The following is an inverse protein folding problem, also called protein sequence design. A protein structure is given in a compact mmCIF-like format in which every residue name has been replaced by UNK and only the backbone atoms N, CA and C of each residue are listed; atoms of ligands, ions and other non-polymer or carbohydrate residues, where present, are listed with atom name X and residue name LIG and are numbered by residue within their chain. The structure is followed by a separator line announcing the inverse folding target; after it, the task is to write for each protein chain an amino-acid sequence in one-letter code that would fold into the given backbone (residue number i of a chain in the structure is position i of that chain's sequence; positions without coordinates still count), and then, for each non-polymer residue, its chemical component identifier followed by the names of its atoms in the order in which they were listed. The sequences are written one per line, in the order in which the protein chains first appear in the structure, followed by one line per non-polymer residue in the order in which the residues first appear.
data_IF_620510963836
#
_entry.id   IF_620510963836
#
_cell.length_a   1.000
_cell.length_b   1.000
_cell.length_c   1.000
_cell.angle_alpha   90.00
_cell.angle_beta   90.00
_cell.angle_gamma   90.00
#
_symmetry.space_group_name_H-M   'P 1'
#
loop_
_entity.id
_entity.type
_entity.pdbx_description
1 polymer ?
#
# COMPACT_ATOMS: atom_id res chain seq x y z
N UNK A 1 -9.04 8.97 -37.08
CA UNK A 1 -9.15 9.73 -36.41
C UNK A 1 -9.76 8.73 -34.82
N UNK A 2 -8.92 8.10 -34.35
CA UNK A 2 -9.61 7.15 -32.58
C UNK A 2 -8.36 6.82 -32.26
N UNK A 3 -7.69 8.28 -31.72
CA UNK A 3 -6.83 8.01 -30.71
C UNK A 3 -7.81 8.08 -29.38
N UNK A 4 -8.15 6.94 -28.95
CA UNK A 4 -9.25 6.75 -27.52
C UNK A 4 -7.65 6.96 -26.16
N UNK A 5 -8.00 7.98 -26.32
CA UNK A 5 -7.24 7.98 -24.42
C UNK A 5 -8.36 6.89 -23.94
N UNK A 6 -8.01 6.02 -23.53
CA UNK A 6 -8.43 5.09 -23.00
C UNK A 6 -7.56 5.06 -21.64
N UNK A 7 -6.98 6.38 -20.86
CA UNK A 7 -7.14 6.64 -19.49
C UNK A 7 -8.50 5.65 -19.08
N UNK A 8 -8.13 4.25 -19.08
CA UNK A 8 -9.46 3.95 -18.04
C UNK A 8 -9.05 4.38 -17.05
N UNK A 9 -9.88 4.91 -16.23
CA UNK A 9 -9.96 5.48 -14.69
C UNK A 9 -10.66 4.12 -14.24
N UNK A 10 -8.98 3.10 -13.76
CA UNK A 10 -9.29 2.14 -13.79
C UNK A 10 -9.88 1.88 -12.18
N UNK A 11 -11.19 1.80 -11.96
CA UNK A 11 -12.04 1.42 -10.92
C UNK A 11 -11.45 0.22 -10.00
N UNK A 12 -11.05 0.38 -8.63
CA UNK A 12 -11.25 -0.88 -7.84
C UNK A 12 -12.19 -1.80 -7.77
N UNK A 13 -13.24 -1.40 -8.50
CA UNK A 13 -14.93 -2.38 -8.53
C UNK A 13 -15.35 -3.43 -8.40
N UNK A 14 -13.80 -3.51 -9.40
CA UNK A 14 -14.01 -5.21 -10.19
C UNK A 14 -13.15 -5.79 -9.66
N UNK A 15 -12.53 -7.21 -10.05
CA UNK A 15 -11.92 -8.26 -9.78
C UNK A 15 -10.61 -8.16 -10.07
N UNK A 16 -10.31 -7.45 -11.85
CA UNK A 16 -9.15 -7.08 -12.29
C UNK A 16 -8.89 -5.89 -11.62
N UNK A 17 -9.55 -5.01 -11.17
CA UNK A 17 -8.72 -3.86 -10.90
C UNK A 17 -8.58 -4.18 -9.47
N UNK A 18 -9.02 -4.64 -8.53
CA UNK A 18 -8.61 -5.20 -7.33
C UNK A 18 -7.18 -6.09 -7.32
N UNK A 19 -7.11 -6.81 -8.33
CA UNK A 19 -6.13 -7.60 -8.84
C UNK A 19 -4.93 -6.70 -9.28
N UNK A 20 -4.87 -5.81 -9.96
CA UNK A 20 -4.10 -4.92 -10.27
C UNK A 20 -3.53 -3.96 -9.39
N UNK A 21 -4.19 -3.15 -8.82
CA UNK A 21 -3.94 -2.56 -7.32
C UNK A 21 -2.80 -3.17 -6.30
N UNK A 22 -3.41 -4.29 -6.29
CA UNK A 22 -2.25 -5.37 -4.86
C UNK A 22 -0.90 -5.37 -5.87
N UNK A 23 -0.95 -5.70 -7.26
CA UNK A 23 0.44 -6.13 -8.12
C UNK A 23 1.32 -4.90 -7.92
N UNK A 24 0.23 -3.43 -8.58
CA UNK A 24 1.30 -2.44 -8.44
C UNK A 24 1.68 -1.98 -7.17
N UNK A 25 0.72 -2.08 -5.67
CA UNK A 25 1.40 -1.86 -4.62
C UNK A 25 2.80 -3.00 -4.03
N UNK A 26 2.49 -4.41 -4.74
CA UNK A 26 3.55 -5.53 -4.33
C UNK A 26 4.93 -4.73 -4.93
N UNK A 27 4.42 -4.41 -5.92
CA UNK A 27 5.80 -4.20 -6.95
C UNK A 27 6.32 -3.17 -6.62
N UNK A 28 5.58 -1.52 -6.30
CA UNK A 28 6.27 -0.86 -5.40
C UNK A 28 7.02 -0.83 -4.18
N UNK A 29 6.94 -1.98 -3.65
CA UNK A 29 7.65 -2.46 -2.36
C UNK A 29 8.74 -3.11 -2.83
N UNK A 30 8.79 -4.73 -3.84
CA UNK A 30 10.14 -5.09 -4.16
C UNK A 30 11.17 -3.56 -4.56
N UNK A 31 10.68 -2.70 -5.53
CA UNK A 31 11.48 -2.29 -6.13
C UNK A 31 11.84 -0.73 -5.11
N UNK A 32 11.23 -0.27 -3.94
CA UNK A 32 11.79 0.46 -2.80
C UNK A 32 12.61 -0.27 -1.93
N UNK A 33 12.54 -1.40 -1.59
CA UNK A 33 13.07 -1.98 -0.76
C UNK A 33 13.69 -2.95 -1.09
N UNK A 34 14.47 -3.08 -2.42
CA UNK A 34 14.90 -4.13 -3.16
C UNK A 34 15.43 -5.38 -2.87
N UNK A 35 14.31 -5.80 -2.46
CA UNK A 35 13.99 -7.31 -1.71
C UNK A 35 12.92 -7.77 -2.81
N UNK A 36 12.99 -9.30 -2.57
CA UNK A 36 11.96 -9.76 -3.20
C UNK A 36 10.85 -10.04 -1.86
N UNK A 37 9.85 -10.87 -2.02
CA UNK A 37 8.87 -10.78 -0.98
C UNK A 37 8.45 -12.09 -1.26
N UNK A 38 8.34 -13.01 0.08
CA UNK A 38 7.91 -14.49 0.07
C UNK A 38 6.19 -14.19 0.15
N UNK A 39 6.07 -14.54 -1.03
CA UNK A 39 4.37 -14.51 -1.40
C UNK A 39 3.62 -15.76 -0.55
N UNK A 40 4.27 -16.68 -0.03
CA UNK A 40 3.82 -18.12 1.08
C UNK A 40 4.11 -17.73 2.20
N UNK A 41 4.39 -16.32 2.51
CA UNK A 41 4.66 -16.24 3.95
C UNK A 41 3.52 -15.92 4.71
N UNK A 42 3.09 -15.77 6.00
CA UNK A 42 1.88 -15.59 6.37
C UNK A 42 1.41 -14.22 6.73
N UNK A 43 2.94 -13.58 6.34
CA UNK A 43 3.12 -11.51 6.57
C UNK A 43 2.48 -11.75 5.31
N UNK A 44 2.46 -11.80 4.19
CA UNK A 44 2.22 -11.66 2.74
C UNK A 44 0.33 -11.44 2.67
N UNK A 45 -0.35 -13.52 3.05
CA UNK A 45 -1.29 -12.90 3.16
C UNK A 45 -2.19 -11.74 4.11
N UNK A 46 -1.59 -11.79 4.99
CA UNK A 46 -2.19 -10.78 5.86
C UNK A 46 -2.20 -9.41 5.50
N UNK A 47 -0.92 -8.94 4.87
CA UNK A 47 -0.90 -8.01 3.69
C UNK A 47 -2.00 -7.63 2.25
N UNK A 48 -1.68 -8.58 1.80
CA UNK A 48 -2.63 -8.85 1.05
C UNK A 48 -4.03 -8.69 1.23
N UNK A 49 -4.82 -9.00 1.99
CA UNK A 49 -5.81 -8.78 3.19
C UNK A 49 -5.89 -7.47 3.36
N UNK A 50 -5.46 -6.90 4.20
CA UNK A 50 -5.17 -5.38 4.24
C UNK A 50 -5.38 -4.77 2.69
N UNK A 51 -4.83 -4.83 2.06
CA UNK A 51 -4.76 -4.26 0.82
C UNK A 51 -6.52 -4.58 -0.03
N UNK A 52 -6.45 -5.85 -0.12
CA UNK A 52 -8.19 -5.75 0.09
C UNK A 52 -9.33 -4.86 0.23
N UNK A 53 -9.09 -4.73 2.27
CA UNK A 53 -10.17 -3.93 2.45
C UNK A 53 -9.99 -2.55 2.10
N UNK A 54 -8.81 -2.27 2.02
CA UNK A 54 -8.19 -0.80 1.74
C UNK A 54 -8.87 -0.40 0.86
N UNK A 55 -8.41 -1.33 -0.96
CA UNK A 55 -9.22 -1.15 -2.02
C UNK A 55 -10.91 -0.81 -1.70
N UNK A 56 -11.38 -1.96 -0.94
CA UNK A 56 -12.94 -1.84 -0.83
C UNK A 56 -13.27 -0.40 -0.05
N UNK A 57 -12.80 -0.05 0.53
CA UNK A 57 -12.65 1.58 1.21
C UNK A 57 -12.59 2.69 0.30
N UNK A 58 -11.01 3.16 -0.52
CA UNK A 58 -10.90 3.85 -1.27
C UNK A 58 -12.38 3.76 -2.44
N UNK A 59 -12.57 2.48 -3.50
CA UNK A 59 -13.78 2.27 -3.55
C UNK A 59 -15.24 2.87 -3.22
N UNK A 60 -15.73 2.93 -2.46
CA UNK A 60 -16.39 3.41 -1.24
C UNK A 60 -16.36 4.64 -0.74
N UNK A 61 -15.25 5.72 -1.26
CA UNK A 61 -15.16 6.98 -0.60
C UNK A 61 -15.51 6.99 0.93
N UNK A 62 -15.35 5.89 1.48
CA UNK A 62 -15.28 5.35 3.29
C UNK A 62 -13.63 5.74 3.57
N UNK A 63 -13.34 6.96 3.82
CA UNK A 63 -12.11 7.10 4.11
C UNK A 63 -11.95 8.26 4.96
N UNK A 64 -12.03 8.12 6.06
CA UNK A 64 -11.81 8.74 7.19
C UNK A 64 -10.47 9.56 7.40
N UNK A 65 -10.22 10.60 7.49
CA UNK A 65 -9.30 11.81 7.16
C UNK A 65 -8.91 11.79 9.19
N UNK A 66 -8.83 11.02 9.66
CA UNK A 66 -8.62 11.06 11.14
C UNK A 66 -6.86 11.25 11.48
N UNK A 67 -7.07 12.02 12.55
CA UNK A 67 -5.22 12.70 12.26
C UNK A 67 -4.81 12.07 13.72
N UNK A 68 -3.82 11.13 13.06
CA UNK A 68 -3.28 10.47 14.64
C UNK A 68 -2.66 11.01 15.19
N UNK A 69 -2.09 10.77 16.11
CA UNK A 69 -1.29 11.43 16.79
C UNK A 69 0.11 11.39 17.01
N UNK A 70 0.59 12.72 16.20
CA UNK A 70 2.17 12.96 15.85
C UNK A 70 3.73 11.87 16.38
N UNK A 71 3.19 11.92 17.53
CA UNK A 71 4.06 11.11 18.24
C UNK A 71 5.13 9.72 17.88
N UNK A 72 3.56 9.03 17.62
CA UNK A 72 3.41 7.70 17.26
C UNK A 72 3.82 7.40 15.84
N UNK A 73 4.37 8.24 14.99
CA UNK A 73 4.40 8.36 13.65
C UNK A 73 5.68 8.98 13.60
N UNK A 74 6.71 9.52 14.17
CA UNK A 74 7.55 9.76 14.77
C UNK A 74 8.59 8.82 14.99
N UNK A 75 7.76 7.76 16.15
CA UNK A 75 9.00 6.91 16.62
C UNK A 75 8.81 5.61 15.82
N UNK A 76 7.84 5.70 14.64
CA UNK A 76 7.69 4.19 13.31
C UNK A 76 8.77 4.96 12.64
N UNK A 77 8.88 5.87 12.42
CA UNK A 77 9.92 6.71 11.13
C UNK A 77 10.97 6.15 11.34
N UNK A 78 11.41 6.64 12.97
CA UNK A 78 12.84 6.50 13.55
C UNK A 78 13.36 5.19 13.66
N UNK A 79 12.16 3.58 13.68
CA UNK A 79 12.52 2.52 13.76
C UNK A 79 12.29 1.45 12.70
N UNK A 80 11.66 2.23 11.75
CA UNK A 80 11.37 1.80 10.49
C UNK A 80 11.21 2.53 9.20
N UNK A 81 12.98 3.48 9.03
CA UNK A 81 12.98 4.14 8.29
C UNK A 81 12.56 3.85 6.48
N UNK A 82 12.80 2.46 6.43
CA UNK A 82 12.85 1.73 4.98
C UNK A 82 11.75 2.20 4.77
N UNK A 83 11.35 0.71 5.43
CA UNK A 83 9.80 0.63 5.36
C UNK A 83 8.52 1.32 5.35
N UNK A 84 8.95 2.86 5.69
CA UNK A 84 8.50 4.03 6.46
C UNK A 84 8.29 4.38 5.12
N UNK A 85 9.46 5.12 4.28
CA UNK A 85 9.48 5.44 3.09
C UNK A 85 8.75 4.47 1.76
N UNK A 86 9.04 3.31 1.88
CA UNK A 86 8.32 2.24 1.55
C UNK A 86 6.65 2.24 1.38
N UNK A 87 6.76 2.90 2.32
CA UNK A 87 4.52 2.74 2.59
C UNK A 87 4.47 4.20 2.22
N UNK A 88 4.83 5.62 2.44
CA UNK A 88 4.93 6.50 1.84
C UNK A 88 4.41 6.92 0.19
N UNK A 89 6.04 5.88 -0.52
CA UNK A 89 5.54 5.93 -1.81
C UNK A 89 4.68 4.99 -2.10
N UNK A 90 3.56 4.00 -1.55
CA UNK A 90 2.08 3.13 -1.62
C UNK A 90 1.35 4.70 -1.87
N UNK A 91 1.47 5.03 -0.14
CA UNK A 91 0.75 6.14 -0.17
C UNK A 91 0.38 7.11 -1.24
N UNK A 92 1.35 7.93 -1.59
CA UNK A 92 1.76 8.71 -2.92
C UNK A 92 0.80 8.01 -4.31
N UNK A 93 1.23 6.69 -4.78
CA UNK A 93 0.77 6.08 -5.66
C UNK A 93 -1.08 6.04 -5.31
N UNK A 94 -1.58 5.76 -4.04
CA UNK A 94 -3.04 5.54 -3.91
C UNK A 94 -3.48 7.40 -4.21
N UNK A 95 -3.07 8.12 -3.46
CA UNK A 95 -3.45 8.99 -3.57
C UNK A 95 -3.36 9.78 -5.31
N UNK A 96 -2.25 9.51 -6.26
CA UNK A 96 -2.11 9.80 -7.90
C UNK A 96 -2.85 8.87 -8.77
N UNK A 97 -3.05 7.91 -8.11
CA UNK A 97 -4.00 6.98 -8.87
C UNK A 97 -5.55 7.00 -8.57
N UNK A 98 -5.92 7.53 -7.53
CA UNK A 98 -7.18 7.31 -6.96
C UNK A 98 -7.78 8.23 -6.45
N UNK A 99 -7.24 9.69 -6.56
CA UNK A 99 -7.42 11.02 -5.64
C UNK A 99 -8.22 11.00 -4.52
N UNK A 100 -7.27 9.85 -3.82
CA UNK A 100 -7.40 9.50 -2.62
C UNK A 100 -6.77 9.75 -1.38
N UNK A 101 -6.44 10.59 -0.53
CA UNK A 101 -5.59 10.89 0.87
C UNK A 101 -6.35 9.86 1.84
N UNK A 102 -4.97 9.21 2.24
CA UNK A 102 -5.17 8.88 3.15
C UNK A 102 -4.49 9.06 4.90
N UNK A 103 -5.46 8.30 5.96
CA UNK A 103 -4.90 8.90 6.97
C UNK A 103 -3.35 8.75 7.25
N UNK A 104 -2.94 9.36 8.00
CA UNK A 104 -1.51 8.80 9.02
C UNK A 104 -1.54 7.48 9.72
N UNK A 105 -2.80 6.64 10.07
CA UNK A 105 -2.80 5.82 10.73
C UNK A 105 -2.77 4.68 9.87
N UNK A 106 -3.20 4.85 8.17
CA UNK A 106 -2.91 3.86 7.22
C UNK A 106 -0.99 3.96 6.86
N UNK A 107 -0.40 4.82 7.10
CA UNK A 107 1.08 5.08 6.84
C UNK A 107 1.62 4.26 7.93
N UNK A 108 0.94 4.07 9.72
CA UNK A 108 1.86 3.89 10.41
C UNK A 108 1.44 2.29 10.37
N UNK A 109 0.16 1.93 10.02
CA UNK A 109 -0.04 0.06 9.75
C UNK A 109 0.52 0.26 8.38
N UNK A 110 0.99 0.14 7.43
CA UNK A 110 1.43 0.16 6.29
C UNK A 110 3.45 0.08 6.23
N UNK A 111 3.36 0.67 7.58
CA UNK A 111 5.04 0.98 7.44
C UNK A 111 5.59 -0.75 8.49
N UNK A 112 4.33 -0.74 9.46
CA UNK A 112 4.43 -2.14 10.29
C UNK A 112 4.68 -3.29 9.68
N UNK A 113 3.65 -3.34 8.59
CA UNK A 113 3.30 -4.64 7.83
C UNK A 113 4.37 -4.61 6.40
N UNK A 114 5.03 -3.87 6.16
CA UNK A 114 5.77 -3.46 5.28
C UNK A 114 7.03 -4.13 5.70
N UNK A 115 7.36 -3.62 6.89
CA UNK A 115 8.43 -3.85 7.83
C UNK A 115 8.64 -5.77 8.04
N UNK A 116 7.91 -5.91 8.82
CA UNK A 116 7.38 -7.82 8.45
C UNK A 116 7.44 -8.71 8.07
N UNK A 117 6.88 -7.65 6.37
CA UNK A 117 7.46 -8.53 5.20
C UNK A 117 8.43 -8.44 4.52
N UNK A 118 9.68 -7.48 4.98
CA UNK A 118 10.70 -7.39 4.66
C UNK A 118 12.01 -8.58 5.43
N UNK A 119 11.50 -8.31 6.81
CA UNK A 119 12.43 -9.04 7.59
C UNK A 119 12.18 -10.68 7.32
N UNK A 120 11.23 -11.19 7.17
CA UNK A 120 11.21 -12.69 6.68
C UNK A 120 11.36 -13.17 5.43
N UNK A 121 11.57 -12.08 4.24
CA UNK A 121 12.33 -12.83 3.00
C UNK A 121 13.53 -13.33 3.05
N UNK A 122 14.59 -12.64 4.17
CA UNK A 122 15.32 -13.05 4.65
C UNK A 122 16.09 -13.96 5.18
N UNK A 123 14.93 -15.33 5.28
CA UNK A 123 14.96 -16.73 5.49
C UNK A 123 15.61 -18.01 4.98
N UNK A 124 16.73 -17.86 4.49
CA UNK A 124 17.23 -18.70 3.57
C UNK A 124 18.16 -19.06 4.04
#
# INVERSE_FOLDING_TARGET
MHIVEAQMNQTIDDLDGLTQFIQKVIQILKYACHQEIDEHSAYYYRFVTHLRYLAQRISSNQISVEKTDSSMLEIIKLQYPDAYQAAEKVLNFIQNEYNCRLASDELIYLTIHIEKLIRHTNTN
#
